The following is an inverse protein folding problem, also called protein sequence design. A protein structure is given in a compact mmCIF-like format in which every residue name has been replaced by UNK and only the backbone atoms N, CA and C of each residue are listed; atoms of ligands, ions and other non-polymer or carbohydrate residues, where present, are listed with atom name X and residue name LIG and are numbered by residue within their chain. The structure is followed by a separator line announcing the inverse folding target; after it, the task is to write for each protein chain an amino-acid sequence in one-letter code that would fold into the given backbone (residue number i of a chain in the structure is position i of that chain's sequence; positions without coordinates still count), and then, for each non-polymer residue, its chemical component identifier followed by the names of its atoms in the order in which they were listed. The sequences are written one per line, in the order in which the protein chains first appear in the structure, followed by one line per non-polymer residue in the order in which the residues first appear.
data_IF_186931506346
#
_entry.id   IF_186931506346
#
_cell.length_a   1.000
_cell.length_b   1.000
_cell.length_c   1.000
_cell.angle_alpha   90.00
_cell.angle_beta   90.00
_cell.angle_gamma   90.00
#
_symmetry.space_group_name_H-M   'P 1'
#
loop_
_entity.id
_entity.type
_entity.pdbx_description
1 polymer ?
#
# COMPACT_ATOMS: atom_id res chain seq x y z
N UNK A 1 -12.71 13.22 -22.11
CA UNK A 1 -13.34 13.44 -20.35
C UNK A 1 -13.07 12.70 -18.85
N UNK A 2 -12.83 13.65 -18.45
CA UNK A 2 -12.85 12.64 -17.15
C UNK A 2 -14.24 12.28 -16.35
N UNK A 3 -13.64 11.06 -15.69
CA UNK A 3 -14.84 9.97 -14.96
C UNK A 3 -15.05 9.49 -14.13
N UNK A 4 -15.83 9.11 -12.69
CA UNK A 4 -15.60 9.13 -11.09
C UNK A 4 -15.04 7.57 -11.89
N UNK A 5 -14.56 7.37 -10.82
CA UNK A 5 -14.07 5.58 -10.58
C UNK A 5 -14.82 5.57 -9.40
N UNK A 6 -15.16 4.26 -9.04
CA UNK A 6 -15.28 3.37 -8.11
C UNK A 6 -14.71 3.35 -6.75
N UNK A 7 -14.66 3.71 -5.74
CA UNK A 7 -13.90 3.16 -4.45
C UNK A 7 -13.63 1.73 -3.90
N UNK A 8 -12.78 1.38 -3.63
CA UNK A 8 -12.02 -0.44 -3.17
C UNK A 8 -13.52 -0.22 -2.14
N UNK A 9 -13.56 0.70 -0.95
CA UNK A 9 -14.41 0.70 0.35
C UNK A 9 -14.51 2.29 0.82
N UNK A 10 -15.24 2.36 1.65
CA UNK A 10 -15.25 3.45 1.85
C UNK A 10 -14.18 4.23 2.97
N UNK A 11 -14.01 5.57 2.78
CA UNK A 11 -12.80 6.12 3.02
C UNK A 11 -11.43 5.52 2.68
N UNK A 12 -11.50 4.90 1.45
CA UNK A 12 -10.05 4.74 0.99
C UNK A 12 -9.57 5.89 -0.33
N UNK A 13 -8.35 6.42 0.95
CA UNK A 13 -7.61 7.71 0.37
C UNK A 13 -6.73 7.30 -0.57
N UNK A 14 -6.04 5.74 -0.85
CA UNK A 14 -5.65 5.51 -2.42
C UNK A 14 -5.60 5.34 -3.69
N UNK A 15 -7.58 4.89 -3.96
CA UNK A 15 -7.97 4.66 -5.17
C UNK A 15 -8.05 6.24 -5.34
N UNK A 16 -7.95 6.57 -6.75
CA UNK A 16 -8.43 7.83 -7.71
C UNK A 16 -9.36 7.69 -8.11
N UNK A 17 -10.61 9.10 -7.33
CA UNK A 17 -11.95 9.24 -6.95
C UNK A 17 -12.11 9.91 -8.50
N UNK A 18 -11.55 10.15 -9.47
CA UNK A 18 -11.06 10.41 -11.14
C UNK A 18 -10.35 9.78 -12.09
N UNK A 19 -10.65 9.65 -13.17
CA UNK A 19 -10.05 8.81 -13.99
C UNK A 19 -10.28 9.87 -15.61
N UNK A 20 -9.02 9.50 -16.39
CA UNK A 20 -9.23 9.92 -17.80
C UNK A 20 -8.66 9.34 -18.06
N UNK A 21 -8.71 8.94 -19.82
CA UNK A 21 -8.43 8.07 -20.90
C UNK A 21 -8.44 7.15 -20.59
N UNK A 22 -7.56 5.85 -21.16
CA UNK A 22 -7.96 4.56 -21.26
C UNK A 22 -6.51 3.90 -22.27
N UNK A 23 -6.50 2.71 -21.68
CA UNK A 23 -5.03 1.45 -21.97
C UNK A 23 -4.11 2.54 -21.34
N UNK A 24 -2.94 2.22 -21.98
CA UNK A 24 -2.00 2.74 -21.49
C UNK A 24 -1.72 4.42 -21.23
N UNK A 25 -2.53 5.30 -21.58
CA UNK A 25 -2.66 6.50 -21.28
C UNK A 25 -3.73 6.76 -20.14
N UNK A 26 -4.22 6.07 -19.61
CA UNK A 26 -5.00 5.95 -18.12
C UNK A 26 -4.43 6.38 -17.17
N UNK A 27 -4.96 8.06 -16.97
CA UNK A 27 -4.47 8.52 -16.21
C UNK A 27 -5.86 8.44 -14.35
N UNK A 28 -5.15 8.85 -13.62
CA UNK A 28 -6.25 8.67 -11.91
C UNK A 28 -5.58 10.42 -11.01
N UNK A 29 -6.62 11.16 -11.09
CA UNK A 29 -6.49 12.73 -10.10
C UNK A 29 -5.68 12.19 -8.73
N UNK A 30 -4.92 12.83 -8.28
CA UNK A 30 -4.32 12.83 -6.98
C UNK A 30 -5.38 14.03 -6.37
N UNK A 31 -5.80 13.72 -5.37
CA UNK A 31 -6.65 14.87 -4.65
C UNK A 31 -6.08 15.01 -3.58
N UNK A 32 -4.85 14.96 -2.99
CA UNK A 32 -3.68 15.10 -2.08
C UNK A 32 -3.12 16.45 -2.34
N UNK A 33 -2.60 16.87 -3.84
CA UNK A 33 -2.17 17.60 -3.91
C UNK A 33 -2.57 19.03 -4.42
N UNK A 34 -1.86 19.72 -3.97
CA UNK A 34 -2.30 21.35 -4.09
C UNK A 34 -1.88 21.89 -5.25
N UNK A 35 -1.70 22.43 -6.30
CA UNK A 35 -2.95 21.81 -6.84
C UNK A 35 -3.14 20.39 -7.42
N UNK A 36 -4.42 19.60 -6.95
CA UNK A 36 -4.37 18.29 -7.48
C UNK A 36 -3.88 17.86 -9.27
N UNK A 37 -3.01 16.64 -8.89
CA UNK A 37 -2.54 16.21 -10.47
C UNK A 37 -2.93 15.20 -10.93
N UNK A 38 -2.74 15.21 -12.18
CA UNK A 38 -3.24 13.73 -12.99
C UNK A 38 -2.15 12.89 -13.06
N UNK A 39 -2.25 11.51 -12.84
CA UNK A 39 -0.56 10.76 -13.55
C UNK A 39 -1.12 9.64 -13.80
N UNK A 40 -0.59 8.32 -14.81
CA UNK A 40 -0.09 8.04 -15.36
C UNK A 40 -0.70 6.29 -14.25
N UNK A 41 -1.50 6.06 -14.55
CA UNK A 41 -1.57 4.25 -13.73
C UNK A 41 -0.46 3.50 -14.40
N UNK A 42 -0.77 3.09 -16.02
CA UNK A 42 0.19 1.93 -16.05
C UNK A 42 1.54 1.71 -16.10
N UNK A 43 2.44 3.10 -16.18
CA UNK A 43 3.78 3.28 -15.65
C UNK A 43 3.99 3.54 -14.31
N UNK A 44 2.80 3.22 -13.16
CA UNK A 44 2.66 3.15 -12.12
C UNK A 44 3.14 4.21 -11.70
N UNK A 45 2.95 5.72 -12.24
CA UNK A 45 3.46 7.13 -11.40
C UNK A 45 2.50 7.44 -10.60
N UNK A 46 1.40 6.99 -10.31
CA UNK A 46 0.30 7.05 -9.47
C UNK A 46 0.76 6.68 -8.22
N UNK A 47 1.04 5.47 -8.44
CA UNK A 47 0.94 4.37 -7.12
C UNK A 47 2.52 5.07 -5.98
N UNK A 48 3.42 5.47 -7.07
CA UNK A 48 4.72 5.99 -6.22
C UNK A 48 4.64 6.93 -6.20
N UNK A 49 3.66 8.28 -6.42
CA UNK A 49 3.21 9.18 -5.86
C UNK A 49 2.43 9.14 -4.53
N UNK A 50 1.01 8.77 -4.73
CA UNK A 50 0.65 8.40 -3.66
C UNK A 50 1.38 8.05 -2.33
N UNK A 51 2.20 7.39 -2.86
CA UNK A 51 2.89 5.67 -2.01
C UNK A 51 3.85 6.58 -1.18
N UNK A 52 5.25 7.57 -1.69
CA UNK A 52 6.05 7.88 -1.59
C UNK A 52 5.62 9.60 -1.06
N UNK A 53 5.14 10.33 -1.80
CA UNK A 53 4.89 11.66 -1.68
C UNK A 53 4.00 12.06 -0.55
N UNK A 54 3.38 11.49 -0.21
CA UNK A 54 2.23 11.50 0.32
C UNK A 54 1.27 10.59 1.64
N UNK A 55 2.47 9.68 1.13
CA UNK A 55 2.75 8.81 2.36
C UNK A 55 1.02 7.71 2.75
N UNK A 56 0.72 7.22 1.71
CA UNK A 56 -0.82 6.56 1.81
C UNK A 56 -0.50 5.37 1.03
N UNK A 57 -0.68 4.02 1.58
CA UNK A 57 -0.56 2.46 1.47
C UNK A 57 -1.26 2.24 0.03
N UNK A 58 -1.09 1.68 -0.84
CA UNK A 58 -1.72 1.08 -2.15
C UNK A 58 -2.23 -0.08 -1.20
N UNK A 59 -1.64 -1.02 -0.18
CA UNK A 59 -2.46 -2.32 0.41
C UNK A 59 -3.19 -1.68 1.24
N UNK A 60 -3.17 -0.68 2.49
CA UNK A 60 -4.77 -0.25 3.19
C UNK A 60 -5.14 0.29 2.40
N UNK A 61 -5.20 1.68 1.63
CA UNK A 61 -5.49 2.59 1.21
C UNK A 61 -5.48 4.12 2.45
N UNK A 62 -4.73 3.75 3.20
CA UNK A 62 -4.58 4.88 4.71
C UNK A 62 -3.55 5.38 4.37
N UNK A 63 -3.49 6.33 5.14
CA UNK A 63 -1.68 7.28 5.79
C UNK A 63 -0.89 6.25 6.09
N UNK A 64 0.20 6.39 5.96
CA UNK A 64 1.60 5.34 6.64
C UNK A 64 1.01 6.11 8.44
N UNK A 65 1.48 5.00 9.50
CA UNK A 65 1.69 6.01 10.89
C UNK A 65 2.71 6.61 10.82
N UNK A 66 2.99 8.13 11.63
CA UNK A 66 3.84 8.64 11.94
C UNK A 66 4.93 8.15 12.95
N UNK A 67 6.06 8.60 13.01
CA UNK A 67 6.98 8.14 13.93
C UNK A 67 6.43 8.17 15.22
N UNK A 68 6.77 7.22 16.32
CA UNK A 68 5.88 7.66 17.79
C UNK A 68 6.92 8.55 18.26
N UNK A 69 8.05 8.88 18.07
CA UNK A 69 9.09 9.60 18.46
C UNK A 69 9.90 10.40 17.21
N UNK A 70 9.96 11.75 17.73
CA UNK A 70 11.35 12.06 16.74
C UNK A 70 12.19 12.77 17.03
N UNK A 71 13.36 12.09 16.93
CA UNK A 71 14.69 12.84 17.23
C UNK A 71 15.66 13.83 16.27
N UNK A 72 16.82 14.17 17.11
CA UNK A 72 17.76 14.74 15.59
C UNK A 72 18.58 13.85 15.90
N UNK A 73 19.06 13.30 14.82
CA UNK A 73 20.01 12.65 14.61
C UNK A 73 21.46 12.80 14.00
N UNK A 74 22.11 12.09 13.80
CA UNK A 74 23.73 12.57 13.25
C UNK A 74 23.58 13.56 11.96
N UNK A 75 24.43 14.03 11.85
CA UNK A 75 24.67 15.01 10.63
C UNK A 75 23.60 15.91 10.29
N UNK A 76 22.46 16.87 11.42
CA UNK A 76 21.36 17.45 11.02
C UNK A 76 19.87 16.50 10.30
N UNK A 77 20.04 15.24 10.38
CA UNK A 77 19.22 14.45 9.92
C UNK A 77 17.94 14.08 10.92
N UNK A 78 16.68 14.49 10.77
CA UNK A 78 16.09 14.05 11.53
C UNK A 78 15.00 12.15 11.57
N UNK A 79 15.40 11.90 12.72
CA UNK A 79 15.30 10.28 13.21
C UNK A 79 13.70 10.21 13.71
N UNK A 80 12.92 9.11 13.18
CA UNK A 80 11.85 8.85 13.86
C UNK A 80 11.96 7.67 14.61
N UNK A 81 10.98 7.08 15.66
CA UNK A 81 10.63 6.03 16.04
C UNK A 81 9.88 4.98 15.40
N UNK A 82 10.19 4.17 14.76
CA UNK A 82 9.35 2.97 14.08
C UNK A 82 8.36 2.11 15.15
N UNK A 83 7.35 2.17 15.14
CA UNK A 83 6.13 1.45 15.85
C UNK A 83 6.50 -0.08 15.85
N UNK A 84 6.86 -0.31 14.72
CA UNK A 84 7.00 -2.16 14.20
C UNK A 84 8.04 -2.49 14.16
N UNK A 85 9.20 -2.02 14.32
CA UNK A 85 10.51 -2.39 13.98
C UNK A 85 11.48 -2.09 15.32
N UNK A 86 10.86 -0.61 16.12
CA UNK A 86 11.18 -0.10 17.15
C UNK A 86 12.53 0.25 17.07
N UNK A 87 13.07 0.87 15.75
CA UNK A 87 14.24 1.43 15.42
C UNK A 87 14.22 2.96 15.11
N UNK A 88 15.30 3.68 15.27
CA UNK A 88 15.22 4.93 14.90
C UNK A 88 15.87 5.33 13.26
N UNK A 89 14.58 5.64 12.72
CA UNK A 89 14.94 5.39 10.75
C UNK A 89 14.86 6.75 10.40
N UNK A 90 15.75 7.51 9.07
CA UNK A 90 16.01 8.43 8.95
C UNK A 90 14.18 9.02 8.20
N UNK A 91 13.89 10.46 9.11
CA UNK A 91 12.85 10.64 8.38
C UNK A 91 12.17 11.69 7.48
N UNK A 92 13.12 12.59 7.72
CA UNK A 92 13.57 13.73 6.78
C UNK A 92 14.93 14.48 6.94
N UNK A 93 15.07 14.95 5.94
CA UNK A 93 16.14 15.82 5.83
C UNK A 93 16.50 17.15 6.33
N UNK A 94 17.37 17.35 6.92
CA UNK A 94 17.15 19.08 7.63
C UNK A 94 16.90 19.93 7.36
N UNK A 95 17.66 20.23 5.83
CA UNK A 95 17.17 20.94 4.98
C UNK A 95 15.91 20.86 4.50
N UNK A 96 15.38 20.16 4.28
CA UNK A 96 13.71 20.02 3.92
C UNK A 96 12.89 19.47 5.21
N UNK A 97 12.60 20.10 6.33
CA UNK A 97 11.49 19.42 7.39
C UNK A 97 10.05 18.71 7.02
N UNK A 98 9.57 18.77 6.28
CA UNK A 98 8.48 18.46 5.45
C UNK A 98 8.34 17.66 4.64
N UNK A 99 9.56 17.05 4.50
CA UNK A 99 10.09 16.03 3.24
C UNK A 99 10.32 14.48 4.10
N UNK A 100 9.09 13.79 4.37
CA UNK A 100 8.63 12.63 4.88
C UNK A 100 9.11 11.53 4.23
N UNK A 101 9.60 11.15 2.46
CA UNK A 101 9.60 10.03 1.43
C UNK A 101 10.89 9.26 2.08
N UNK A 102 11.83 9.47 3.00
CA UNK A 102 12.90 8.22 3.96
C UNK A 102 12.01 7.78 5.03
N UNK A 103 10.71 8.28 5.52
CA UNK A 103 10.17 7.44 6.27
C UNK A 103 8.88 6.51 5.68
N UNK A 104 8.30 7.25 4.70
CA UNK A 104 7.66 6.35 3.75
C UNK A 104 8.48 5.32 2.92
N UNK A 105 9.19 5.28 2.68
CA UNK A 105 9.86 4.18 2.04
C UNK A 105 10.45 2.69 3.01
N UNK A 106 10.57 3.63 4.67
CA UNK A 106 10.63 2.55 5.80
C UNK A 106 9.39 2.27 6.00
N UNK A 107 8.00 2.57 5.86
CA UNK A 107 6.95 2.53 6.44
C UNK A 107 6.70 0.91 5.34
N UNK A 108 6.75 1.88 4.16
CA UNK A 108 6.16 0.43 3.14
C UNK A 108 6.73 -1.12 3.38
N UNK A 109 7.99 -0.82 3.82
CA UNK A 109 8.63 -2.28 3.59
C UNK A 109 8.74 -2.81 5.23
N UNK A 110 8.16 -2.12 6.29
CA UNK A 110 8.19 -2.37 7.41
C UNK A 110 6.94 -2.59 8.37
N UNK A 111 6.04 -1.86 7.65
CA UNK A 111 4.39 -1.55 8.17
C UNK A 111 3.68 -2.93 7.59
N UNK A 112 3.65 -3.78 8.60
CA UNK A 112 2.18 -4.61 8.00
C UNK A 112 0.77 -3.98 7.97
N UNK A 113 0.56 -3.93 7.23
CA UNK A 113 -1.35 -3.25 7.11
C UNK A 113 -2.36 -4.27 6.86
N UNK A 114 -3.35 -4.39 7.59
CA UNK A 114 -4.40 -5.45 7.03
C UNK A 114 -4.92 -5.09 6.07
N UNK A 115 -5.45 -6.09 4.71
CA UNK A 115 -6.15 -5.78 3.81
C UNK A 115 -7.68 -5.62 4.21
N UNK A 116 -8.03 -4.57 3.55
CA UNK A 116 -9.38 -4.13 4.54
C UNK A 116 -10.12 -5.30 3.63
N UNK A 117 -11.05 -5.96 4.33
CA UNK A 117 -12.23 -6.72 4.34
C UNK A 117 -13.15 -6.88 3.70
N UNK A 118 -13.38 -6.73 2.09
CA UNK A 118 -14.80 -6.05 1.60
C UNK A 118 -15.97 -6.70 2.34
N UNK A 119 -16.67 -5.16 2.76
CA UNK A 119 -17.65 -5.85 3.66
C UNK A 119 -18.93 -6.63 2.96
N UNK A 120 -18.93 -7.68 3.23
CA UNK A 120 -19.81 -9.02 3.08
C UNK A 120 -20.75 -8.05 4.39
N UNK A 121 -21.84 -7.23 3.37
CA UNK A 121 -23.14 -7.30 4.32
C UNK A 121 -23.39 -8.89 4.34
N UNK A 122 -23.64 -9.61 5.75
CA UNK A 122 -24.58 -10.34 5.88
C UNK A 122 -24.69 -10.40 7.03
N UNK A 123 -25.67 -9.41 7.97
CA UNK A 123 -26.24 -9.73 8.95
C UNK A 123 -26.99 -11.10 8.72
N UNK A 124 -26.10 -12.72 9.79
CA UNK A 124 -26.53 -13.76 10.37
C UNK A 124 -26.99 -13.56 11.90
N UNK A 125 -28.13 -13.17 12.03
CA UNK A 125 -29.23 -13.77 13.37
C UNK A 125 -28.19 -14.38 14.60
N UNK A 126 -27.24 -13.67 15.91
CA UNK A 126 -27.60 -14.52 16.80
C UNK A 126 -28.64 -15.52 17.13
N UNK A 127 -28.78 -16.79 17.34
CA UNK A 127 -29.56 -17.48 18.30
C UNK A 127 -28.63 -18.48 18.80
N UNK A 128 -28.08 -18.60 20.19
CA UNK A 128 -27.95 -19.47 20.62
C UNK A 128 -28.90 -20.86 21.07
N UNK A 129 -28.53 -22.09 21.01
CA UNK A 129 -29.14 -23.17 21.65
C UNK A 129 -28.16 -24.59 21.60
N UNK A 130 -27.84 -25.28 22.40
CA UNK A 130 -27.05 -25.97 22.59
C UNK A 130 -27.83 -27.51 23.04
N UNK A 131 -27.63 -28.61 22.39
CA UNK A 131 -27.62 -29.80 22.61
C UNK A 131 -27.56 -31.26 21.35
N UNK A 132 -26.75 -31.52 21.90
CA UNK A 132 -25.80 -32.94 20.94
C UNK A 132 -26.74 -33.67 21.19
N UNK A 133 -26.15 -35.17 20.15
CA UNK A 133 -25.66 -35.48 19.14
C UNK A 133 -26.70 -36.88 18.28
N UNK A 134 -26.33 -37.26 17.01
CA UNK A 134 -26.33 -38.33 16.11
C UNK A 134 -24.74 -38.43 15.71
N UNK A 135 -24.43 -39.58 15.82
CA UNK A 135 -22.92 -40.79 15.42
C UNK A 135 -23.53 -40.99 13.97
N UNK A 136 -22.60 -40.78 13.48
CA UNK A 136 -22.29 -41.89 12.60
C UNK A 136 -20.83 -41.84 11.52
N UNK A 137 -19.76 -42.75 11.02
CA UNK A 137 -18.50 -42.56 10.78
C UNK A 137 -19.20 -43.34 9.32
N UNK A 138 -17.98 -43.07 8.24
CA UNK A 138 -16.92 -43.52 7.46
C UNK A 138 -16.18 -42.47 6.50
N UNK A 139 -14.54 -43.23 6.78
CA UNK A 139 -13.93 -43.00 6.04
C UNK A 139 -13.83 -42.56 4.68
N UNK A 140 -12.75 -41.46 3.71
CA UNK A 140 -11.78 -42.22 3.00
C UNK A 140 -10.83 -40.67 2.66
N UNK A 141 -10.06 -40.42 3.29
CA UNK A 141 -8.74 -40.87 2.43
C UNK A 141 -8.23 -39.93 1.22
N UNK A 142 -7.65 -39.05 1.21
CA UNK A 142 -6.24 -38.93 0.60
C UNK A 142 -5.81 -37.30 0.28
N UNK A 143 -4.28 -37.24 0.63
CA UNK A 143 -3.00 -36.47 -0.59
C UNK A 143 -3.09 -35.23 -0.01
N UNK A 144 -2.48 -34.40 0.47
CA UNK A 144 -1.65 -33.51 0.02
C UNK A 144 -1.18 -32.87 -1.48
N UNK A 145 -1.03 -31.38 -1.10
CA UNK A 145 -0.25 -30.60 -2.04
C UNK A 145 -0.14 -29.35 -1.62
N UNK A 146 1.32 -28.77 -1.34
CA UNK A 146 1.54 -27.70 -1.03
C UNK A 146 2.14 -26.89 -2.70
N UNK A 147 1.58 -25.85 -3.01
CA UNK A 147 2.55 -24.73 -3.54
C UNK A 147 2.64 -23.48 -3.26
N UNK A 148 3.66 -23.03 -3.01
CA UNK A 148 3.62 -21.13 -2.88
C UNK A 148 3.27 -20.15 -4.02
N UNK A 149 2.99 -19.31 -4.33
CA UNK A 149 3.26 -18.70 -5.61
C UNK A 149 4.90 -17.55 -5.64
N UNK A 150 5.45 -18.20 -6.44
CA UNK A 150 6.98 -17.57 -6.44
C UNK A 150 6.82 -16.51 -7.12
N UNK A 151 7.65 -15.31 -6.65
CA UNK A 151 7.57 -14.08 -7.38
C UNK A 151 8.62 -14.49 -8.47
N UNK A 152 8.49 -13.29 -9.72
CA UNK A 152 9.32 -13.15 -10.63
C UNK A 152 10.32 -12.00 -10.68
N UNK A 153 11.48 -12.80 -10.37
CA UNK A 153 12.73 -11.43 -10.49
C UNK A 153 12.67 -10.58 -12.21
N UNK A 154 12.65 -9.44 -11.97
CA UNK A 154 13.53 -8.66 -13.10
C UNK A 154 14.75 -8.54 -12.89
N UNK A 155 15.22 -9.42 -13.88
CA UNK A 155 16.53 -9.09 -14.36
C UNK A 155 16.97 -7.78 -15.10
N UNK A 156 18.05 -6.93 -14.82
CA UNK A 156 18.70 -5.65 -15.48
C UNK A 156 18.81 -6.14 -16.79
N UNK A 157 18.41 -5.26 -17.53
CA UNK A 157 19.17 -4.18 -18.99
C UNK A 157 19.65 -3.53 -18.90
N UNK A 158 21.24 -3.20 -18.67
CA UNK A 158 22.10 -1.97 -19.00
C UNK A 158 21.99 -2.35 -20.04
N UNK A 159 21.46 -0.95 -20.65
CA UNK A 159 21.50 0.30 -22.00
C UNK A 159 23.02 1.24 -21.88
N UNK A 160 23.94 0.62 -22.54
CA UNK A 160 25.17 1.58 -22.75
C UNK A 160 24.39 2.42 -24.04
N UNK A 161 24.58 3.70 -23.68
CA UNK A 161 24.92 4.65 -24.34
C UNK A 161 26.17 5.43 -24.46
N UNK A 162 26.75 5.15 -26.07
CA UNK A 162 27.53 5.64 -26.81
C UNK A 162 27.90 7.04 -26.79
N UNK A 163 28.78 8.09 -26.93
CA UNK A 163 29.13 9.16 -27.14
C UNK A 163 28.76 9.61 -28.61
N UNK A 164 28.38 10.09 -29.46
CA UNK A 164 28.99 10.61 -30.43
C UNK A 164 29.36 12.10 -30.56
N UNK A 165 30.48 12.54 -31.46
CA UNK A 165 31.26 13.56 -31.25
C UNK A 165 30.55 15.02 -31.70
#
# INVERSE_FOLDING_TARGET
MPRRQKLRYDGDSYTPKWVRFTGHLKEGYCDSCQPGKWLQLKNSAYWYHKQFYHGISSVSGKSFMKPLEQRMGKGDMIEGLCHQCHRFVSACNGKKKNNYMLWYRHAHKCHLYDKPKATSKGVRKLSNDSTTPAIASSSDAATVDSSSPTSPSCSTSHHHYQQVN
#
